data_IF_150470870983
#
_entry.id   IF_150470870983
#
_cell.length_a   1.000
_cell.length_b   1.000
_cell.length_c   1.000
_cell.angle_alpha   90.00
_cell.angle_beta   90.00
_cell.angle_gamma   90.00
#
_symmetry.space_group_name_H-M   'P 1'
#
loop_
_entity.id
_entity.type
_entity.pdbx_description
1 polymer ?
#
# COMPACT_ATOMS: atom_id res chain seq x y z
N UNK A 1 36.61 42.45 -34.86
CA UNK A 1 35.01 42.21 -34.37
C UNK A 1 35.32 40.66 -33.68
N UNK A 2 36.59 40.91 -32.77
CA UNK A 2 36.66 39.91 -31.62
C UNK A 2 36.54 39.98 -30.56
N UNK A 3 36.50 40.94 -30.09
CA UNK A 3 36.36 41.21 -28.51
C UNK A 3 35.29 41.21 -27.71
N UNK A 4 33.74 41.24 -28.51
CA UNK A 4 32.66 41.78 -27.63
C UNK A 4 32.02 40.19 -27.61
N UNK A 5 32.43 39.59 -27.77
CA UNK A 5 32.23 37.74 -27.07
C UNK A 5 32.81 37.84 -25.99
N UNK A 6 33.78 38.63 -25.29
CA UNK A 6 34.18 37.97 -23.81
C UNK A 6 33.74 38.49 -23.08
N UNK A 7 32.49 38.97 -23.26
CA UNK A 7 32.16 40.07 -21.92
C UNK A 7 30.40 39.22 -20.97
N UNK A 8 30.00 38.20 -22.02
CA UNK A 8 28.84 37.52 -21.52
C UNK A 8 29.46 36.17 -21.19
N UNK A 9 30.13 35.93 -20.06
CA UNK A 9 30.55 34.61 -19.56
C UNK A 9 29.20 33.85 -19.04
N UNK A 10 28.01 33.28 -19.70
CA UNK A 10 27.04 32.99 -19.14
C UNK A 10 27.75 31.59 -18.96
N UNK A 11 27.28 31.69 -17.74
CA UNK A 11 27.73 29.92 -17.26
C UNK A 11 26.84 29.57 -18.05
N UNK A 12 26.80 28.18 -18.35
CA UNK A 12 26.34 26.94 -18.50
C UNK A 12 25.95 26.58 -16.90
N UNK A 13 24.88 27.03 -16.71
CA UNK A 13 24.06 26.09 -15.36
C UNK A 13 23.28 25.38 -16.49
N UNK A 14 23.65 24.03 -16.26
CA UNK A 14 23.35 22.70 -15.89
C UNK A 14 21.26 23.04 -16.38
N UNK A 15 20.68 22.65 -17.48
CA UNK A 15 19.29 22.66 -17.15
C UNK A 15 18.68 22.18 -16.86
N UNK A 16 18.55 22.51 -15.20
CA UNK A 16 17.73 22.07 -14.45
C UNK A 16 16.39 22.60 -14.87
N UNK A 17 15.62 21.06 -14.74
CA UNK A 17 14.51 20.97 -15.29
C UNK A 17 13.77 22.67 -15.04
N UNK A 18 13.53 22.76 -16.51
CA UNK A 18 12.40 24.41 -16.40
C UNK A 18 11.07 24.32 -15.65
N UNK A 19 10.54 23.20 -15.79
CA UNK A 19 9.50 22.71 -15.05
C UNK A 19 9.68 21.56 -13.45
N UNK A 20 9.16 22.32 -12.17
CA UNK A 20 9.13 21.42 -11.01
C UNK A 20 7.91 21.24 -10.66
N UNK A 21 8.07 19.93 -9.80
CA UNK A 21 6.35 19.39 -9.43
C UNK A 21 5.24 20.23 -9.14
N UNK A 22 6.04 21.67 -8.22
CA UNK A 22 5.23 22.56 -8.16
C UNK A 22 4.59 23.42 -8.90
N UNK A 23 5.13 23.40 -10.22
CA UNK A 23 4.67 24.23 -11.79
C UNK A 23 3.70 23.47 -12.08
N UNK A 24 3.83 21.60 -12.12
CA UNK A 24 2.78 20.72 -12.82
C UNK A 24 1.63 20.57 -11.76
N UNK A 25 1.75 20.70 -10.40
CA UNK A 25 0.52 20.76 -9.47
C UNK A 25 -0.49 21.94 -9.82
N UNK A 26 0.33 23.31 -10.12
CA UNK A 26 -0.11 24.43 -10.89
C UNK A 26 -0.97 24.40 -11.47
N UNK A 27 -0.57 23.72 -12.85
CA UNK A 27 -1.05 23.37 -13.99
C UNK A 27 -2.38 22.40 -14.28
N UNK A 28 -2.04 21.39 -13.25
CA UNK A 28 -3.30 20.99 -12.81
C UNK A 28 -4.88 21.10 -12.19
N UNK A 29 -4.55 22.44 -10.98
CA UNK A 29 -5.38 22.94 -10.47
C UNK A 29 -5.78 24.12 -11.82
N UNK A 30 -4.90 24.36 -12.82
CA UNK A 30 -5.46 25.71 -13.38
C UNK A 30 -6.71 25.08 -14.79
N UNK A 31 -6.20 23.59 -15.04
CA UNK A 31 -6.65 22.91 -15.90
C UNK A 31 -8.06 22.21 -15.28
N UNK A 32 -8.07 22.20 -14.17
CA UNK A 32 -9.70 21.97 -13.17
C UNK A 32 -10.36 23.41 -12.98
N UNK A 33 -9.98 24.40 -13.10
CA UNK A 33 -10.49 25.94 -12.61
C UNK A 33 -11.09 26.00 -13.85
N UNK A 34 -10.39 26.01 -15.05
CA UNK A 34 -10.86 25.68 -16.43
C UNK A 34 -11.67 25.01 -16.83
N UNK A 35 -11.90 23.63 -16.11
CA UNK A 35 -13.08 23.11 -16.44
C UNK A 35 -12.50 21.74 -17.84
N UNK A 36 -10.90 21.85 -17.73
CA UNK A 36 -10.55 20.48 -18.90
C UNK A 36 -10.23 19.25 -17.93
N UNK A 37 -10.41 19.36 -16.65
CA UNK A 37 -9.74 18.14 -15.90
C UNK A 37 -11.45 18.28 -15.26
N UNK A 38 -11.64 17.04 -14.60
CA UNK A 38 -13.03 16.19 -13.57
C UNK A 38 -11.99 16.24 -12.60
N UNK A 39 -12.82 16.24 -11.49
CA UNK A 39 -12.79 16.80 -9.85
C UNK A 39 -11.39 15.42 -9.58
N UNK A 40 -12.38 14.33 -9.91
CA UNK A 40 -11.88 12.94 -9.80
C UNK A 40 -10.59 12.72 -10.40
N UNK A 41 -10.45 13.32 -11.48
CA UNK A 41 -9.09 13.41 -12.51
C UNK A 41 -8.27 14.13 -11.79
N UNK A 42 -8.00 15.43 -11.50
CA UNK A 42 -7.23 16.08 -10.41
C UNK A 42 -6.85 15.44 -9.27
N UNK A 43 -7.69 15.00 -8.43
CA UNK A 43 -7.84 14.31 -7.44
C UNK A 43 -6.15 12.78 -7.15
N UNK A 44 -6.73 12.29 -8.56
CA UNK A 44 -5.43 11.24 -9.00
C UNK A 44 -4.11 11.70 -9.35
N UNK A 45 -4.43 12.55 -10.01
CA UNK A 45 -3.03 13.37 -10.47
C UNK A 45 -2.31 13.61 -8.94
N UNK A 46 -3.17 14.28 -8.51
CA UNK A 46 -2.16 14.99 -7.08
C UNK A 46 -1.87 13.69 -6.41
N UNK A 47 -2.29 12.57 -6.20
CA UNK A 47 -2.37 11.16 -5.55
C UNK A 47 -0.80 10.81 -5.99
N UNK A 48 -0.81 10.53 -7.30
CA UNK A 48 0.30 10.25 -7.76
C UNK A 48 1.66 11.40 -7.69
N UNK A 49 1.54 12.16 -7.04
CA UNK A 49 2.83 13.34 -6.73
C UNK A 49 2.96 12.32 -5.61
N UNK A 50 2.25 12.72 -4.20
CA UNK A 50 2.20 12.40 -2.93
C UNK A 50 2.93 10.53 -2.76
N UNK A 51 2.32 9.68 -3.80
CA UNK A 51 2.26 8.34 -3.77
C UNK A 51 3.92 8.30 -4.78
N UNK A 52 4.76 8.78 -5.25
CA UNK A 52 5.93 9.17 -5.45
C UNK A 52 6.96 9.27 -4.29
N UNK A 53 6.48 9.98 -3.25
CA UNK A 53 7.49 10.53 -1.66
C UNK A 53 6.50 9.81 -0.47
N UNK A 54 5.64 9.07 -0.71
CA UNK A 54 5.45 8.14 0.76
C UNK A 54 6.05 6.98 0.88
N UNK A 55 6.42 6.77 2.14
CA UNK A 55 6.77 5.55 2.63
C UNK A 55 5.72 4.08 3.48
N UNK A 56 6.19 2.94 3.33
CA UNK A 56 5.94 2.12 3.75
C UNK A 56 4.81 2.30 5.19
N UNK A 57 5.34 2.81 6.01
CA UNK A 57 4.71 3.44 7.20
C UNK A 57 3.35 4.25 7.29
N UNK A 58 3.77 5.26 6.02
CA UNK A 58 2.61 5.87 5.55
C UNK A 58 1.40 5.43 5.44
N UNK A 59 1.38 4.33 4.53
CA UNK A 59 0.33 3.56 4.09
C UNK A 59 -0.47 2.24 4.52
N UNK A 60 0.44 1.62 5.35
CA UNK A 60 0.33 0.20 6.00
C UNK A 60 -0.70 0.06 7.03
N UNK A 61 -1.17 -0.78 7.06
CA UNK A 61 -2.23 -1.11 8.48
C UNK A 61 -0.98 -1.93 9.45
N UNK A 62 -1.34 -0.71 10.42
CA UNK A 62 -0.14 -0.60 11.97
C UNK A 62 -0.45 -2.41 12.30
N UNK A 63 0.70 -2.20 13.43
CA UNK A 63 0.78 -3.86 14.10
C UNK A 63 -0.59 -4.01 14.73
N UNK A 64 -0.95 -2.89 15.43
CA UNK A 64 -2.54 -3.32 16.46
C UNK A 64 -4.06 -3.32 15.97
N UNK A 65 -3.49 -3.32 14.72
CA UNK A 65 -4.62 -3.51 13.75
C UNK A 65 -4.81 -4.67 12.94
N UNK A 66 -3.53 -5.59 13.15
CA UNK A 66 -3.07 -6.35 12.43
C UNK A 66 -4.01 -7.93 12.41
N UNK A 67 -4.49 -8.46 11.94
CA UNK A 67 -5.27 -9.61 11.97
C UNK A 67 -4.03 -10.81 11.49
N UNK A 68 -3.23 -11.77 12.57
CA UNK A 68 -2.65 -12.80 12.30
C UNK A 68 -3.07 -14.41 12.14
N UNK A 69 -2.50 -15.08 11.84
CA UNK A 69 -3.34 -16.41 12.65
C UNK A 69 -1.71 -17.23 13.49
N UNK A 70 -2.00 -17.69 14.55
CA UNK A 70 -1.31 -18.50 15.27
C UNK A 70 -0.98 -19.77 14.31
N UNK A 71 0.61 -20.14 14.42
CA UNK A 71 1.35 -21.24 13.61
C UNK A 71 -0.28 -22.67 14.38
N UNK A 72 -0.10 -22.90 15.78
CA UNK A 72 -0.34 -24.16 16.41
C UNK A 72 -1.97 -24.16 16.21
N UNK A 73 -3.07 -22.88 15.47
CA UNK A 73 -4.17 -22.84 15.48
C UNK A 73 -5.18 -23.80 14.98
N UNK A 74 -5.84 -24.30 15.45
CA UNK A 74 -6.90 -25.39 14.42
C UNK A 74 -7.29 -25.10 12.69
N UNK A 75 -8.04 -26.12 12.26
CA UNK A 75 -8.40 -25.78 10.96
C UNK A 75 -9.75 -24.80 10.92
N UNK A 76 -10.32 -25.34 11.94
CA UNK A 76 -11.43 -24.89 12.44
C UNK A 76 -11.56 -23.03 13.19
N UNK A 77 -10.70 -23.04 13.96
CA UNK A 77 -10.61 -21.18 14.39
C UNK A 77 -10.13 -20.44 13.32
N UNK A 78 -9.34 -20.90 12.33
CA UNK A 78 -8.58 -20.35 11.36
C UNK A 78 -9.65 -19.83 10.50
N UNK A 79 -10.78 -20.84 9.92
CA UNK A 79 -11.96 -20.50 8.96
C UNK A 79 -13.05 -19.59 9.44
N UNK A 80 -13.02 -19.49 10.94
CA UNK A 80 -13.68 -18.68 11.37
C UNK A 80 -12.92 -17.32 11.64
N UNK A 81 -11.81 -17.33 12.33
CA UNK A 81 -11.06 -15.91 11.97
C UNK A 81 -11.25 -15.46 10.36
N UNK A 82 -11.06 -16.45 9.27
CA UNK A 82 -11.28 -15.69 7.65
C UNK A 82 -12.75 -15.85 7.75
N UNK A 83 -13.72 -16.43 7.60
CA UNK A 83 -15.11 -15.67 7.83
C UNK A 83 -15.25 -14.63 8.75
N UNK A 84 -14.82 -14.31 10.16
CA UNK A 84 -15.49 -13.06 10.61
C UNK A 84 -14.61 -11.87 10.10
N UNK A 85 -13.43 -11.60 9.27
CA UNK A 85 -12.10 -10.48 9.08
C UNK A 85 -12.91 -10.30 7.25
N UNK A 86 -13.27 -11.12 6.59
CA UNK A 86 -13.68 -11.29 5.64
C UNK A 86 -12.08 -11.13 4.92
N UNK A 87 -11.09 -11.50 5.00
CA UNK A 87 -9.72 -11.36 4.93
C UNK A 87 -9.42 -12.36 3.77
N UNK A 88 -8.91 -12.01 2.64
CA UNK A 88 -8.54 -13.11 1.88
C UNK A 88 -6.72 -13.57 2.15
N UNK A 89 -6.40 -13.18 2.56
CA UNK A 89 -4.38 -13.24 3.13
C UNK A 89 -4.26 -12.83 4.66
N UNK A 90 -3.88 -13.60 5.53
CA UNK A 90 -3.52 -13.55 6.71
C UNK A 90 -1.69 -13.60 7.30
N UNK A 91 -1.61 -12.86 7.83
CA UNK A 91 0.07 -13.66 8.15
C UNK A 91 0.07 -14.77 9.09
N UNK A 92 1.08 -15.58 9.21
CA UNK A 92 1.00 -16.60 10.34
C UNK A 92 2.16 -16.30 11.51
N UNK A 93 2.28 -16.34 12.38
CA UNK A 93 3.13 -16.39 13.47
C UNK A 93 3.64 -17.37 14.06
N UNK A 94 4.42 -17.41 14.64
CA UNK A 94 4.91 -18.56 15.67
C UNK A 94 5.06 -18.20 17.33
N UNK A 95 5.56 -17.59 18.22
CA UNK A 95 5.75 -17.09 19.17
C UNK A 95 4.89 -15.76 19.33
N UNK A 96 4.53 -14.91 18.57
CA UNK A 96 4.00 -13.19 18.43
C UNK A 96 4.29 -12.76 17.33
N UNK A 97 3.64 -11.76 17.17
CA UNK A 97 3.27 -11.27 16.27
C UNK A 97 4.89 -10.43 15.15
N UNK A 98 5.90 -10.86 16.00
CA UNK A 98 7.49 -10.09 15.46
C UNK A 98 7.99 -11.52 14.63
N UNK A 99 7.35 -12.51 15.35
CA UNK A 99 7.81 -13.85 14.50
C UNK A 99 6.81 -14.53 13.53
N UNK A 100 6.62 -13.43 12.45
CA UNK A 100 6.39 -13.78 11.31
C UNK A 100 6.91 -15.01 10.32
N UNK A 101 5.88 -16.11 10.09
CA UNK A 101 6.84 -16.77 9.33
C UNK A 101 6.27 -17.51 7.97
N UNK A 102 4.90 -16.83 8.02
CA UNK A 102 4.41 -17.30 6.38
C UNK A 102 3.38 -16.36 6.31
N UNK A 103 2.26 -16.25 5.37
CA UNK A 103 1.60 -15.85 4.73
C UNK A 103 0.47 -17.28 4.55
N UNK A 104 -0.84 -17.07 5.00
CA UNK A 104 -1.71 -18.12 4.47
C UNK A 104 -2.91 -17.37 3.78
N UNK A 105 -3.27 -18.25 2.35
CA UNK A 105 -4.52 -17.74 1.75
C UNK A 105 -5.70 -18.39 1.64
N UNK A 106 -7.20 -18.09 2.43
CA UNK A 106 -7.74 -18.26 2.71
C UNK A 106 -8.03 -19.85 1.42
N UNK A 107 -7.61 -19.15 0.44
CA UNK A 107 -8.45 -20.45 -1.29
C UNK A 107 -7.03 -21.45 -1.31
N UNK A 108 -6.15 -21.52 -0.07
CA UNK A 108 -5.32 -22.82 -0.47
C UNK A 108 -5.67 -23.69 0.46
N UNK A 109 -6.99 -23.43 1.56
CA UNK A 109 -7.12 -24.54 2.37
C UNK A 109 -8.62 -24.24 2.03
N UNK A 110 -9.47 -23.77 1.82
CA UNK A 110 -10.97 -24.02 1.68
C UNK A 110 -11.56 -25.20 0.88
N UNK A 111 -10.82 -25.74 -0.01
CA UNK A 111 -11.04 -27.17 -0.39
C UNK A 111 -10.68 -28.50 -0.11
N UNK A 112 -9.89 -28.06 1.15
CA UNK A 112 -9.12 -29.37 1.51
C UNK A 112 -10.51 -30.65 1.83
N UNK A 113 -10.22 -31.47 1.73
CA UNK A 113 -10.58 -33.29 1.97
C UNK A 113 -10.47 -32.94 3.76
N UNK A 114 -11.52 -34.20 4.09
CA UNK A 114 -12.30 -34.10 5.41
C UNK A 114 -10.56 -34.89 6.19
N UNK A 115 -9.55 -35.95 5.38
CA UNK A 115 -8.37 -36.58 5.57
C UNK A 115 -7.44 -35.45 6.17
N UNK A 116 -7.49 -34.07 5.21
CA UNK A 116 -6.69 -33.54 5.08
C UNK A 116 -6.94 -32.42 6.30
N UNK A 117 -8.14 -31.87 6.60
CA UNK A 117 -8.58 -31.31 7.77
C UNK A 117 -8.15 -31.79 8.79
N UNK A 118 -8.47 -33.82 9.42
CA UNK A 118 -8.26 -34.35 10.12
C UNK A 118 -6.49 -33.75 11.01
N UNK A 119 -6.06 -33.67 9.34
CA UNK A 119 -4.48 -34.17 9.98
C UNK A 119 -4.13 -32.37 9.22
N UNK A 120 -4.46 -31.34 9.75
CA UNK A 120 -3.86 -29.77 9.32
C UNK A 120 -2.88 -29.75 9.79
N UNK A 121 -2.11 -28.98 9.06
CA UNK A 121 -0.75 -28.35 9.62
C UNK A 121 -0.85 -26.85 8.97
N UNK A 122 -0.79 -25.54 9.42
CA UNK A 122 -0.65 -24.63 8.56
C UNK A 122 0.58 -24.18 7.80
N UNK A 123 1.79 -25.26 8.22
CA UNK A 123 2.99 -24.74 7.64
C UNK A 123 2.98 -25.25 6.21
N UNK A 124 2.26 -26.54 5.98
CA UNK A 124 2.02 -27.01 4.81
C UNK A 124 1.21 -26.29 3.98
N UNK A 125 0.54 -24.91 4.04
CA UNK A 125 0.02 -24.40 3.33
C UNK A 125 0.14 -22.87 2.91
N UNK A 126 0.91 -22.55 3.61
CA UNK A 126 1.19 -21.02 4.25
C UNK A 126 2.40 -21.34 2.89
N UNK A 127 2.95 -19.75 2.36
CA UNK A 127 3.89 -19.45 1.61
C UNK A 127 4.55 -18.18 2.20
N UNK A 128 5.75 -18.00 1.73
CA UNK A 128 6.69 -17.48 2.31
C UNK A 128 6.24 -16.22 2.29
N UNK A 129 6.48 -15.21 3.36
CA UNK A 129 6.33 -13.85 3.94
C UNK A 129 7.25 -13.04 2.97
N UNK A 130 6.74 -12.06 2.21
CA UNK A 130 7.59 -10.77 1.57
C UNK A 130 7.70 -9.94 2.90
N UNK A 131 9.05 -9.64 3.17
CA UNK A 131 9.49 -8.39 3.95
C UNK A 131 9.81 -6.81 3.37
N UNK A 132 9.43 -6.18 4.06
CA UNK A 132 10.01 -5.02 3.38
C UNK A 132 10.08 -4.02 4.79
N UNK A 133 10.45 -2.66 4.89
CA UNK A 133 11.14 -1.88 5.75
C UNK A 133 9.80 -0.51 5.88
N UNK A 134 9.85 0.52 7.23
CA UNK A 134 9.33 1.75 7.20
C UNK A 134 9.30 2.42 6.47
N UNK A 135 10.44 2.29 5.99
CA UNK A 135 11.03 4.26 5.22
C UNK A 135 11.03 3.55 3.87
N UNK A 136 10.67 2.51 3.41
CA UNK A 136 10.67 2.10 1.86
C UNK A 136 9.76 2.86 1.08
N UNK A 137 10.10 3.71 0.35
CA UNK A 137 9.16 3.98 -0.78
C UNK A 137 7.96 3.72 -0.82
N UNK A 138 6.87 3.23 -1.18
CA UNK A 138 5.64 2.34 -1.54
C UNK A 138 5.90 2.70 -3.16
N UNK A 139 6.01 3.53 -3.76
CA UNK A 139 6.38 3.19 -5.17
C UNK A 139 7.66 2.50 -5.80
N UNK A 140 8.49 2.32 -5.14
CA UNK A 140 9.44 1.31 -5.09
C UNK A 140 8.53 -0.24 -4.78
N UNK A 141 8.04 -0.30 -3.30
CA UNK A 141 7.52 -1.35 -2.81
C UNK A 141 6.50 -1.97 -3.48
N UNK A 142 5.52 -1.13 -4.38
CA UNK A 142 4.61 -1.51 -5.35
C UNK A 142 5.39 -2.31 -6.68
N UNK A 143 6.72 -2.06 -7.19
CA UNK A 143 7.27 -2.59 -7.83
C UNK A 143 7.91 -3.48 -7.86
N UNK A 144 8.43 -3.98 -6.98
CA UNK A 144 8.75 -5.09 -6.03
C UNK A 144 7.90 -6.26 -5.59
N UNK A 145 6.88 -5.93 -5.42
CA UNK A 145 5.47 -6.69 -4.74
C UNK A 145 5.01 -7.26 -6.07
N UNK A 146 4.73 -6.43 -7.38
CA UNK A 146 4.49 -7.31 -8.51
C UNK A 146 5.59 -8.15 -9.23
N UNK A 147 7.15 -7.51 -9.14
CA UNK A 147 8.19 -8.45 -9.56
C UNK A 147 8.05 -10.01 -8.55
N UNK A 148 7.51 -9.98 -7.59
CA UNK A 148 8.31 -11.06 -6.34
C UNK A 148 6.34 -11.58 -6.85
N UNK A 149 5.67 -11.30 -7.24
CA UNK A 149 4.05 -11.64 -7.80
C UNK A 149 3.38 -11.96 -6.15
N UNK A 150 3.95 -11.44 -5.01
CA UNK A 150 3.05 -11.26 -3.92
C UNK A 150 2.36 -10.18 -3.44
N UNK A 151 0.71 -10.00 -3.49
CA UNK A 151 -0.06 -9.05 -2.65
C UNK A 151 -0.11 -8.71 -1.19
N UNK A 152 0.73 -9.39 -0.37
CA UNK A 152 0.62 -8.71 0.84
C UNK A 152 2.07 -8.78 1.37
N UNK A 153 2.87 -7.76 2.15
CA UNK A 153 4.17 -7.41 2.61
C UNK A 153 4.28 -7.32 3.95
N UNK A 154 5.01 -8.13 4.59
CA UNK A 154 5.17 -7.52 6.67
C UNK A 154 6.11 -6.29 6.76
N UNK A 155 5.55 -5.22 6.99
CA UNK A 155 6.83 -4.05 7.13
C UNK A 155 7.69 -4.31 8.74
N UNK A 156 8.92 -4.16 8.69
CA UNK A 156 9.51 -4.24 9.53
C UNK A 156 10.10 -2.63 10.05
N UNK A 157 9.99 -2.93 11.43
CA UNK A 157 10.85 -1.48 12.10
C UNK A 157 12.60 -1.82 12.19
N UNK A 158 12.74 -0.68 12.66
CA UNK A 158 14.78 -0.78 12.60
C UNK A 158 14.96 -1.69 13.43
N UNK A 159 14.68 -2.36 14.10
CA UNK A 159 15.15 -3.56 14.68
C UNK A 159 14.94 -4.97 14.60
N UNK A 160 13.68 -5.02 13.74
CA UNK A 160 13.45 -6.25 12.73
C UNK A 160 12.27 -6.83 13.64
N UNK A 161 11.51 -5.64 14.41
CA UNK A 161 9.96 -6.40 15.00
C UNK A 161 9.21 -5.91 13.61
N UNK A 162 7.56 -6.40 13.92
CA UNK A 162 6.51 -6.31 12.74
C UNK A 162 6.30 -4.72 13.78
N UNK A 163 5.83 -3.84 12.19
CA UNK A 163 5.44 -2.92 12.67
C UNK A 163 4.17 -2.59 11.71
N UNK A 164 3.83 -3.27 10.79
CA UNK A 164 2.55 -3.58 10.37
C UNK A 164 2.39 -4.62 9.03
N UNK A 165 1.47 -4.11 8.27
CA UNK A 165 1.67 -5.26 6.67
C UNK A 165 1.09 -4.08 6.08
N UNK A 166 1.29 -4.26 4.50
CA UNK A 166 1.05 -3.54 3.49
C UNK A 166 0.23 -4.79 2.09
N UNK A 167 -1.10 -4.16 1.63
CA UNK A 167 -1.54 -5.07 0.10
C UNK A 167 -1.17 -4.17 -0.89
N UNK A 168 -1.23 -4.67 -1.86
CA UNK A 168 -1.26 -4.01 -3.28
C UNK A 168 -2.29 -3.30 -3.27
N UNK A 169 -3.59 -3.93 -2.38
CA UNK A 169 -5.02 -3.15 -2.79
C UNK A 169 -4.70 -1.78 -2.13
N UNK A 170 -4.20 -1.31 -0.65
CA UNK A 170 -3.91 -0.60 -0.04
C UNK A 170 -2.42 0.42 -0.82
N UNK A 171 -1.87 0.31 -1.59
CA UNK A 171 -1.03 0.88 -2.22
C UNK A 171 -1.94 1.45 -3.51
N UNK A 172 -2.76 0.65 -3.89
CA UNK A 172 -3.65 1.07 -5.12
C UNK A 172 -4.96 2.13 -4.09
N UNK A 173 -5.13 2.27 -3.21
CA UNK A 173 -6.22 2.68 -2.89
C UNK A 173 -5.29 4.13 -2.56
N UNK A 174 -4.31 4.47 -2.28
CA UNK A 174 -3.25 5.77 -2.75
C UNK A 174 -3.57 6.87 -3.36
N UNK A 175 -3.49 5.78 -4.50
CA UNK A 175 -3.43 6.27 -5.84
C UNK A 175 -5.11 6.85 -6.77
N UNK A 176 -6.21 5.45 -6.26
CA UNK A 176 -7.51 6.49 -6.36
C UNK A 176 -7.98 7.24 -5.71
N UNK A 177 -7.23 7.10 -4.34
CA UNK A 177 -8.51 7.46 -3.10
C UNK A 177 -9.56 6.70 -2.75
N UNK A 178 -10.47 6.53 -1.95
CA UNK A 178 -11.59 5.89 -1.46
C UNK A 178 -12.48 6.01 -2.67
N UNK A 179 -12.34 4.33 -2.93
CA UNK A 179 -13.22 3.62 -3.96
C UNK A 179 -14.72 3.79 -3.00
N UNK A 180 -15.76 4.88 -3.24
CA UNK A 180 -16.86 4.84 -2.52
C UNK A 180 -17.80 3.68 -3.22
N UNK A 181 -18.09 2.85 -2.35
CA UNK A 181 -18.93 1.18 -2.58
C UNK A 181 -20.18 1.94 -3.26
N UNK A 182 -21.00 1.33 -4.18
CA UNK A 182 -22.04 1.50 -4.43
C UNK A 182 -23.26 1.35 -3.25
N UNK A 183 -23.02 1.04 -1.35
CA UNK A 183 -23.70 0.93 -0.62
C UNK A 183 -23.28 1.87 0.43
N UNK A 184 -22.19 2.69 0.24
CA UNK A 184 -21.67 3.93 1.24
C UNK A 184 -23.20 5.13 0.99
N UNK A 185 -23.73 5.15 1.97
CA UNK A 185 -24.92 5.68 1.99
C UNK A 185 -24.18 7.35 1.98
N UNK A 186 -24.62 8.75 1.64
CA UNK A 186 -24.25 9.83 1.76
C UNK A 186 -24.65 10.33 3.34
N UNK A 187 -23.09 10.02 4.08
CA UNK A 187 -23.71 10.43 5.72
C UNK A 187 -23.99 12.00 5.41
N UNK A 188 -25.54 12.63 4.95
CA UNK A 188 -25.85 14.02 5.23
C UNK A 188 -24.67 14.88 6.30
N UNK A 189 -24.49 15.55 6.10
CA UNK A 189 -23.40 16.70 7.10
C UNK A 189 -24.97 17.56 7.59
N UNK A 190 -25.15 17.02 8.76
CA UNK A 190 -26.15 17.44 10.12
C UNK A 190 -25.46 18.93 9.89
N UNK A 191 -25.68 19.85 9.15
CA UNK A 191 -25.74 21.29 9.38
C UNK A 191 -26.00 21.47 10.80
N UNK A 192 -25.95 21.84 11.92
CA UNK A 192 -26.71 22.41 13.03
C UNK A 192 -26.43 23.95 12.56
N UNK A 193 -27.68 24.23 11.89
CA UNK A 193 -28.18 25.77 12.00
C UNK A 193 -28.42 26.22 13.50
N UNK A 194 -27.65 27.27 13.79
CA UNK A 194 -27.94 27.79 15.13
C UNK A 194 -29.17 28.71 15.29
#
# INVERSE_FOLDING_TARGET
TSIIFKIFRIKDDDPKSLVTEEDLKIMVNVGHEEGVLEHEEREIINNVFEFGDMKAEDAMVQRVDMVAIDVESSYEDILEVFKEEKLSRMPVYKENIDDIIGILNIKDIIFLTDEEEENFNVEKYMREAFFTYEFKKISQLLEEMKLAKTQIAIVLDEYGGTSGLLTIEDLVEVLVGDIEDEYDEDEEEIVKVA
#
